data_IF_247485713839
#
_entry.id   IF_247485713839
#
_cell.length_a   1.000
_cell.length_b   1.000
_cell.length_c   1.000
_cell.angle_alpha   90.00
_cell.angle_beta   90.00
_cell.angle_gamma   90.00
#
_symmetry.space_group_name_H-M   'P 1'
#
loop_
_entity.id
_entity.type
_entity.pdbx_description
1 polymer ?
#
# COMPACT_ATOMS: atom_id res chain seq x y z
N UNK A 1 -9.60 -15.47 -10.07
CA UNK A 1 -8.95 -16.30 -9.80
C UNK A 1 -9.62 -17.46 -9.59
N UNK A 2 -10.41 -17.58 -9.10
CA UNK A 2 -11.36 -18.92 -8.87
C UNK A 2 -10.87 -19.94 -10.52
N UNK A 3 -10.92 -19.11 -11.64
CA UNK A 3 -11.24 -20.06 -12.75
C UNK A 3 -9.67 -20.10 -13.06
N UNK A 4 -8.73 -20.25 -12.58
CA UNK A 4 -7.24 -20.77 -12.91
C UNK A 4 -6.74 -21.68 -11.80
N UNK A 5 -7.46 -21.77 -10.80
CA UNK A 5 -7.01 -22.20 -9.76
C UNK A 5 -5.24 -23.18 -9.41
N UNK A 6 -4.55 -22.23 -9.62
CA UNK A 6 -3.04 -22.22 -9.75
C UNK A 6 -2.65 -22.13 -8.48
N UNK A 7 -1.86 -23.12 -7.98
CA UNK A 7 -1.07 -22.96 -6.35
C UNK A 7 -0.35 -21.49 -6.17
N UNK A 8 0.76 -21.35 -7.54
CA UNK A 8 1.39 -20.45 -7.98
C UNK A 8 1.43 -18.95 -8.29
N UNK A 9 -0.35 -18.80 -8.47
CA UNK A 9 -1.04 -17.84 -8.75
C UNK A 9 -1.41 -16.89 -7.76
N UNK A 10 -1.05 -15.96 -7.60
CA UNK A 10 -1.56 -14.69 -6.84
C UNK A 10 -1.99 -13.51 -7.00
N UNK A 11 -2.80 -12.62 -6.21
CA UNK A 11 -2.36 -11.38 -6.54
C UNK A 11 -1.51 -10.55 -6.38
N UNK A 12 -1.27 -9.03 -6.83
CA UNK A 12 -0.58 -7.94 -6.10
C UNK A 12 -2.24 -7.07 -6.47
N UNK A 13 -2.22 -6.32 -5.27
CA UNK A 13 -3.19 -5.31 -4.60
C UNK A 13 -2.05 -4.40 -4.97
N UNK A 14 -2.19 -3.03 -5.86
CA UNK A 14 -1.85 -1.98 -5.77
C UNK A 14 -3.27 -1.06 -5.27
N UNK A 15 -3.06 -0.22 -4.11
CA UNK A 15 -3.52 0.91 -3.42
C UNK A 15 -4.00 2.04 -4.32
N UNK A 16 -2.54 2.35 -5.26
CA UNK A 16 -3.37 3.72 -6.14
C UNK A 16 -4.39 2.95 -7.02
N UNK A 17 -4.34 2.07 -7.86
CA UNK A 17 -5.31 1.42 -8.69
C UNK A 17 -6.82 1.13 -8.31
N UNK A 18 -6.74 0.91 -7.02
CA UNK A 18 -8.38 0.60 -6.29
C UNK A 18 -8.62 2.27 -6.10
N UNK A 19 -8.13 3.14 -5.58
CA UNK A 19 -8.48 4.13 -5.56
C UNK A 19 -9.00 4.90 -6.54
N UNK A 20 -8.00 4.74 -7.76
CA UNK A 20 -8.17 5.65 -9.09
C UNK A 20 -9.37 5.09 -10.01
N UNK A 21 -9.53 3.39 -9.78
CA UNK A 21 -10.45 3.40 -10.39
C UNK A 21 -12.06 3.25 -9.29
N UNK A 22 -11.80 3.95 -8.49
CA UNK A 22 -13.42 3.93 -7.04
C UNK A 22 -13.58 2.72 -6.87
N UNK A 23 -12.54 1.56 -6.90
CA UNK A 23 -12.90 0.08 -6.55
C UNK A 23 -13.52 0.32 -5.19
N UNK A 24 -14.95 -0.40 -4.82
CA UNK A 24 -14.80 -0.34 -3.42
C UNK A 24 -14.50 -1.83 -2.84
N UNK A 25 -13.92 -1.39 -1.77
CA UNK A 25 -13.35 -2.21 -0.44
C UNK A 25 -13.92 -3.55 -0.20
N UNK A 26 -15.66 -3.52 -0.73
CA UNK A 26 -16.21 -4.53 0.03
C UNK A 26 -15.66 -5.76 -1.17
N UNK A 27 -15.35 -5.53 -2.09
CA UNK A 27 -15.07 -6.31 -3.25
C UNK A 27 -13.58 -7.63 -2.82
N UNK A 28 -13.03 -6.84 -1.90
CA UNK A 28 -12.13 -7.57 -0.97
C UNK A 28 -12.20 -8.85 -0.10
N UNK A 29 -13.81 -8.82 -0.01
CA UNK A 29 -14.55 -9.80 1.75
C UNK A 29 -14.13 -11.10 0.63
N UNK A 30 -14.27 -11.48 -0.65
CA UNK A 30 -14.17 -12.60 -1.03
C UNK A 30 -12.05 -13.31 -1.50
N UNK A 31 -11.44 -12.41 -0.95
CA UNK A 31 -10.01 -12.62 -1.15
C UNK A 31 -10.12 -13.93 -0.01
N UNK A 32 -9.05 -14.30 -0.53
CA UNK A 32 -8.14 -15.72 0.36
C UNK A 32 -6.73 -14.91 0.50
N UNK A 33 -6.45 -14.72 1.70
CA UNK A 33 -5.14 -13.85 2.31
C UNK A 33 -3.67 -14.56 1.75
N UNK A 34 -4.07 -15.91 2.16
CA UNK A 34 -2.93 -16.67 1.24
C UNK A 34 -2.80 -16.39 -0.08
N UNK A 35 -3.20 -16.06 -1.48
CA UNK A 35 -3.55 -15.86 -2.15
C UNK A 35 -3.33 -14.32 -2.91
N UNK A 36 -3.27 -13.44 -1.92
CA UNK A 36 -2.54 -11.73 -2.00
C UNK A 36 -1.01 -12.40 -1.43
N UNK A 37 -0.33 -11.91 -2.51
CA UNK A 37 1.34 -12.10 -2.17
C UNK A 37 1.83 -11.22 -2.28
N UNK A 38 1.52 -9.89 -2.75
CA UNK A 38 2.20 -8.50 -2.43
C UNK A 38 1.16 -7.55 -2.53
N UNK A 39 1.25 -6.68 -1.81
CA UNK A 39 0.28 -5.50 -1.31
C UNK A 39 1.20 -3.83 -1.46
N UNK A 40 0.94 -2.91 -2.23
CA UNK A 40 1.45 -2.13 -2.97
C UNK A 40 0.92 -0.82 -2.53
N UNK A 41 1.43 -0.01 -1.70
CA UNK A 41 0.72 1.11 -1.23
C UNK A 41 1.23 2.65 -1.93
N UNK A 42 0.43 3.21 -1.81
CA UNK A 42 0.74 4.67 -3.33
C UNK A 42 -0.72 5.59 -2.15
N UNK A 43 -0.48 6.74 -2.74
CA UNK A 43 -1.54 8.04 -2.61
C UNK A 43 -1.36 8.71 -3.41
N UNK A 44 -2.08 10.24 -4.09
CA UNK A 44 -2.45 10.76 -5.05
C UNK A 44 -2.97 12.32 -4.07
N UNK A 45 -2.77 13.41 -4.52
CA UNK A 45 -3.18 14.04 -4.43
C UNK A 45 -4.37 15.37 -5.02
N UNK A 46 -4.82 14.39 -5.63
CA UNK A 46 -6.32 14.70 -6.02
C UNK A 46 -7.36 13.50 -5.92
N UNK A 47 -8.39 13.96 -5.51
CA UNK A 47 -9.79 12.88 -5.64
C UNK A 47 -10.23 12.12 -6.75
N UNK A 48 -9.86 12.00 -7.47
CA UNK A 48 -10.68 11.90 -9.03
C UNK A 48 -9.41 11.36 -9.87
N UNK A 49 -9.40 10.58 -10.67
CA UNK A 49 -8.63 10.81 -11.92
C UNK A 49 -9.87 10.27 -13.04
N UNK A 50 -10.34 11.31 -13.93
CA UNK A 50 -11.28 11.35 -14.80
C UNK A 50 -11.35 10.66 -16.03
N UNK A 51 -10.01 10.78 -16.38
CA UNK A 51 -9.47 10.34 -17.93
C UNK A 51 -8.55 8.71 -17.65
N UNK A 52 -8.72 8.11 -18.88
CA UNK A 52 -7.58 7.16 -18.56
C UNK A 52 -6.03 7.85 -18.62
N UNK A 53 -6.14 8.84 -19.63
CA UNK A 53 -4.75 9.83 -19.48
C UNK A 53 -4.47 10.16 -18.30
N UNK A 54 -5.31 11.15 -17.38
CA UNK A 54 -5.05 11.23 -16.22
C UNK A 54 -4.47 10.35 -15.01
N UNK A 55 -4.98 9.57 -14.80
CA UNK A 55 -5.11 7.79 -14.74
C UNK A 55 -3.40 7.66 -14.54
N UNK A 56 -3.01 7.39 -16.05
CA UNK A 56 -1.80 7.08 -16.70
C UNK A 56 -1.01 7.66 -16.06
N UNK A 57 -0.64 9.16 -16.08
CA UNK A 57 0.27 10.58 -15.74
C UNK A 57 0.24 10.49 -14.34
N UNK A 58 -0.65 10.24 -13.74
CA UNK A 58 -1.22 10.33 -12.11
C UNK A 58 0.02 8.87 -11.49
N UNK A 59 -0.26 7.77 -11.90
CA UNK A 59 0.36 6.46 -11.84
C UNK A 59 1.86 6.76 -12.26
N UNK A 60 2.39 6.98 -12.77
CA UNK A 60 3.77 7.19 -13.36
C UNK A 60 4.72 8.46 -12.79
N UNK A 61 3.72 9.26 -12.33
CA UNK A 61 4.60 10.89 -12.02
C UNK A 61 4.37 11.63 -10.82
N UNK A 62 2.82 11.03 -10.52
CA UNK A 62 2.51 11.71 -9.50
C UNK A 62 1.91 11.27 -8.15
N UNK A 63 2.53 9.92 -7.49
CA UNK A 63 1.87 9.48 -6.82
C UNK A 63 2.58 9.90 -5.63
N UNK A 64 2.17 9.90 -4.76
CA UNK A 64 2.99 9.90 -2.97
C UNK A 64 3.36 9.39 -1.97
N UNK A 65 4.10 9.34 -1.32
CA UNK A 65 3.80 7.92 -0.19
C UNK A 65 2.84 8.32 0.73
N UNK A 66 1.79 7.23 1.27
CA UNK A 66 0.99 6.86 2.06
C UNK A 66 1.02 7.84 3.33
N UNK A 67 -0.24 8.33 3.76
CA UNK A 67 -0.64 9.92 4.17
C UNK A 67 0.20 10.89 3.63
N UNK A 68 0.63 10.94 2.75
CA UNK A 68 0.85 12.59 2.05
C UNK A 68 -0.11 13.54 0.94
N UNK A 69 -0.90 11.89 0.54
CA UNK A 69 -2.06 12.38 -0.37
C UNK A 69 -3.22 12.09 0.40
N UNK A 70 -4.68 13.02 -0.55
CA UNK A 70 -5.80 13.12 -0.10
C UNK A 70 -6.80 11.26 0.28
N UNK A 71 -5.87 10.44 0.16
CA UNK A 71 -6.45 9.23 0.25
C UNK A 71 -6.27 8.77 1.56
N UNK A 72 -6.14 8.85 2.88
CA UNK A 72 -5.16 8.40 4.00
C UNK A 72 -6.63 7.99 4.66
N UNK A 73 -7.54 8.38 4.61
CA UNK A 73 -8.33 6.92 5.12
C UNK A 73 -8.70 6.08 4.52
N UNK A 74 -8.57 6.33 3.17
CA UNK A 74 -8.85 5.14 2.03
C UNK A 74 -7.98 3.43 2.41
N UNK A 75 -6.75 4.47 2.55
CA UNK A 75 -5.73 3.72 2.62
C UNK A 75 -5.45 2.96 4.02
N UNK A 76 -6.00 3.82 4.99
CA UNK A 76 -6.37 3.41 6.37
C UNK A 76 -7.12 1.96 6.62
N UNK A 77 -8.49 1.89 5.78
CA UNK A 77 -9.17 1.11 5.81
C UNK A 77 -8.99 -0.09 5.02
N UNK A 78 -8.30 -0.09 3.94
CA UNK A 78 -7.54 -0.99 3.03
C UNK A 78 -6.52 -1.68 4.04
N UNK A 79 -5.96 -0.58 4.44
CA UNK A 79 -4.76 -1.68 5.37
C UNK A 79 -5.39 -2.71 6.39
N UNK A 80 -5.85 -1.70 7.07
CA UNK A 80 -7.38 -2.64 7.91
C UNK A 80 -7.66 -3.90 8.16
N UNK A 81 -8.04 -3.79 6.77
CA UNK A 81 -9.32 -4.70 6.10
C UNK A 81 -8.53 -6.20 5.45
N UNK A 82 -7.19 -5.82 5.21
CA UNK A 82 -6.00 -6.51 4.99
C UNK A 82 -5.99 -7.30 5.98
N UNK A 83 -5.36 -6.82 6.86
CA UNK A 83 -4.87 -7.00 8.28
C UNK A 83 -6.40 -8.11 8.82
N UNK A 84 -7.92 -7.58 9.02
CA UNK A 84 -8.90 -8.23 9.07
C UNK A 84 -8.97 -9.89 8.17
N UNK A 85 -8.62 -9.84 7.13
CA UNK A 85 -8.62 -10.86 6.48
C UNK A 85 -7.14 -11.79 6.65
N UNK A 86 -6.23 -11.43 7.60
CA UNK A 86 -5.29 -12.15 8.00
C UNK A 86 -3.92 -12.52 7.09
N UNK A 87 -4.20 -10.75 6.00
CA UNK A 87 -3.00 -10.89 5.25
C UNK A 87 -1.61 -10.56 6.13
N UNK A 88 -0.63 -11.82 5.95
CA UNK A 88 0.56 -11.27 6.97
C UNK A 88 2.07 -11.08 5.45
N UNK A 89 1.46 -11.01 4.46
CA UNK A 89 2.59 -10.59 3.73
C UNK A 89 2.91 -9.15 3.78
N UNK A 90 3.95 -8.76 3.11
CA UNK A 90 4.95 -7.60 3.10
C UNK A 90 3.79 -6.38 2.05
N UNK A 91 4.27 -5.14 2.88
CA UNK A 91 3.29 -3.97 2.36
C UNK A 91 5.06 -3.65 1.72
N UNK A 92 4.67 -3.17 0.77
CA UNK A 92 5.78 -2.01 -0.15
C UNK A 92 5.16 -0.81 -0.94
N UNK A 93 6.12 0.15 -0.74
CA UNK A 93 5.75 1.30 -1.68
C UNK A 93 6.32 1.00 -3.11
N UNK A 94 5.61 1.97 -3.84
CA UNK A 94 5.30 1.57 -5.45
C UNK A 94 5.11 3.48 -5.24
N UNK A 95 6.05 4.52 -5.39
CA UNK A 95 5.71 5.64 -5.79
C UNK A 95 6.38 6.19 -6.54
N UNK A 96 5.70 6.56 -7.99
CA UNK A 96 6.72 7.16 -8.98
C UNK A 96 6.16 8.80 -9.42
N UNK A 97 7.08 9.24 -8.64
CA UNK A 97 6.99 11.08 -8.79
C UNK A 97 7.81 12.00 -9.11
N UNK A 98 7.80 12.73 -9.92
CA UNK A 98 9.11 13.36 -10.89
C UNK A 98 9.63 14.09 -9.83
N UNK A 99 8.85 14.91 -9.01
CA UNK A 99 9.64 15.97 -8.13
C UNK A 99 10.38 15.13 -6.89
N UNK A 100 9.78 14.26 -6.69
CA UNK A 100 10.83 13.70 -5.32
C UNK A 100 12.04 12.86 -6.38
N UNK A 101 12.32 13.32 -7.65
CA UNK A 101 13.52 12.56 -8.46
C UNK A 101 14.56 14.20 -8.12
N UNK A 102 13.36 15.23 -7.54
CA UNK A 102 14.51 16.20 -7.39
C UNK A 102 14.88 16.64 -5.93
N UNK A 103 14.60 15.63 -5.21
CA UNK A 103 15.10 15.82 -4.22
C UNK A 103 16.30 14.93 -3.72
N UNK A 104 16.69 15.71 -2.52
CA UNK A 104 17.76 14.50 -2.01
C UNK A 104 17.70 13.21 -1.64
N UNK A 105 18.44 11.99 -2.05
CA UNK A 105 17.73 10.68 -1.33
C UNK A 105 17.74 10.24 -0.21
N UNK A 106 18.38 11.03 0.49
CA UNK A 106 18.27 10.60 2.48
C UNK A 106 16.58 11.37 2.90
N UNK A 107 16.07 12.68 2.05
CA UNK A 107 14.94 13.14 2.30
C UNK A 107 13.64 12.17 1.81
N UNK A 108 13.74 11.97 0.26
CA UNK A 108 12.71 10.42 -0.05
C UNK A 108 12.96 9.70 0.84
N UNK A 109 14.30 9.13 0.90
CA UNK A 109 13.98 8.12 2.43
C UNK A 109 13.28 8.29 3.52
N UNK A 110 13.50 9.37 3.97
CA UNK A 110 12.84 10.08 5.45
C UNK A 110 11.38 10.03 5.45
N UNK A 111 10.95 10.51 3.90
CA UNK A 111 8.96 10.64 3.81
C UNK A 111 8.70 9.07 3.71
N UNK A 112 9.33 7.78 3.10
CA UNK A 112 9.14 6.43 3.11
C UNK A 112 9.22 6.40 4.52
N UNK A 113 9.87 6.45 5.48
CA UNK A 113 10.01 5.59 6.84
C UNK A 113 9.24 6.28 7.73
N UNK A 114 8.64 7.62 7.44
CA UNK A 114 7.35 8.53 7.96
C UNK A 114 6.01 7.69 7.60
N UNK A 115 6.00 7.35 6.21
CA UNK A 115 4.68 6.77 5.96
C UNK A 115 4.97 5.35 7.09
N UNK A 116 5.76 4.83 6.77
CA UNK A 116 6.01 3.44 7.45
C UNK A 116 5.65 2.75 9.00
N UNK A 117 5.98 4.33 9.49
CA UNK A 117 5.46 4.25 10.73
C UNK A 117 4.42 4.45 11.12
N UNK A 118 3.84 5.31 10.48
CA UNK A 118 2.39 5.89 10.72
C UNK A 118 1.86 5.28 10.66
N UNK A 119 1.62 3.78 9.55
CA UNK A 119 0.88 2.73 9.04
C UNK A 119 1.54 1.72 10.64
N UNK A 120 2.66 1.52 10.43
CA UNK A 120 2.90 0.47 11.47
C UNK A 120 2.63 0.33 12.70
N UNK A 121 2.90 1.58 13.23
CA UNK A 121 2.49 2.40 15.15
C UNK A 121 1.04 2.78 15.35
N UNK A 122 0.60 3.62 14.07
CA UNK A 122 -0.69 4.13 14.64
C UNK A 122 -2.06 3.55 13.66
N UNK A 123 -1.59 3.16 12.50
CA UNK A 123 -2.90 2.27 11.95
C UNK A 123 -2.95 0.81 12.37
N UNK A 124 -1.90 0.08 12.29
CA UNK A 124 -1.62 -1.74 12.40
C UNK A 124 -1.41 -2.00 13.72
N UNK A 125 -0.65 -0.50 14.38
CA UNK A 125 -0.49 -0.86 15.98
C UNK A 125 0.68 -1.98 16.25
N UNK A 126 0.95 -2.44 15.56
CA UNK A 126 2.34 -3.53 15.80
C UNK A 126 3.57 -2.94 16.40
N UNK A 127 3.18 -4.34 17.53
CA UNK A 127 4.83 -3.97 18.50
C UNK A 127 5.65 -4.04 18.12
N UNK A 128 6.16 -2.95 18.88
CA UNK A 128 8.14 -2.58 18.30
C UNK A 128 8.79 -4.02 18.25
N UNK A 129 9.50 -3.93 16.92
CA UNK A 129 10.48 -5.33 16.72
C UNK A 129 11.12 -5.57 18.58
N UNK A 130 11.26 -6.53 19.00
CA UNK A 130 12.45 -6.82 20.02
C UNK A 130 13.66 -7.02 19.20
N UNK A 131 14.05 -6.51 20.66
CA UNK A 131 16.01 -6.24 20.20
C UNK A 131 16.08 -7.69 19.61
N UNK A 132 17.23 -8.07 18.89
CA UNK A 132 18.03 -9.25 18.13
C UNK A 132 18.03 -9.83 19.35
N UNK A 133 18.92 -9.69 20.89
CA UNK A 133 19.18 -10.71 21.85
C UNK A 133 18.08 -11.21 22.60
N UNK A 134 16.46 -10.70 22.20
CA UNK A 134 15.76 -11.13 22.94
C UNK A 134 14.85 -11.91 22.17
N UNK A 135 15.13 -11.96 20.74
CA UNK A 135 14.74 -12.72 19.81
C UNK A 135 15.26 -14.19 19.80
N UNK A 136 16.42 -14.26 20.25
CA UNK A 136 17.09 -15.28 20.12
C UNK A 136 16.49 -16.36 21.45
N UNK A 137 16.16 -15.82 22.22
CA UNK A 137 15.67 -16.58 23.46
C UNK A 137 14.23 -17.25 23.75
N UNK A 138 13.73 -16.95 22.43
CA UNK A 138 12.08 -17.14 22.11
C UNK A 138 12.63 -19.06 21.60
#
# INVERSE_FOLDING_TARGET
MQRADCPNLGLGIDAFHIFAAGTALEAMDELQPDKIFLVQLADFMWQETRTFEERMSTARTFRVFPGEGVHSDQLVQLVLKLDALGYGGDYSFEVFNDDYLQLPLPKVAQRARRSARWLADDVLRIPAPLPGELRARR
#
